data_IF_465550654182
#
_entry.id   IF_465550654182
#
_cell.length_a   1.000
_cell.length_b   1.000
_cell.length_c   1.000
_cell.angle_alpha   90.00
_cell.angle_beta   90.00
_cell.angle_gamma   90.00
#
_symmetry.space_group_name_H-M   'P 1'
#
loop_
_entity.id
_entity.type
_entity.pdbx_description
1 polymer ?
#
# COMPACT_ATOMS: atom_id res chain seq x y z
N UNK A 1 -11.23 -0.16 0.52
CA UNK A 1 -10.15 -0.24 -0.91
C UNK A 1 -9.75 1.09 -1.11
N UNK A 2 -8.25 1.43 -1.14
CA UNK A 2 -8.15 2.19 -1.19
C UNK A 2 -8.11 2.73 -3.02
N UNK A 3 -7.59 3.94 -3.38
CA UNK A 3 -7.79 4.38 -5.41
C UNK A 3 -8.86 4.36 -5.42
N UNK A 4 -10.13 4.26 -5.01
CA UNK A 4 -11.37 4.58 -5.34
C UNK A 4 -11.97 2.90 -5.26
N UNK A 5 -13.26 3.09 -5.79
CA UNK A 5 -14.29 1.75 -6.01
C UNK A 5 -14.75 1.23 -7.28
N UNK A 6 -13.54 2.19 -8.08
CA UNK A 6 -13.78 1.94 -9.63
C UNK A 6 -12.41 1.00 -10.21
N UNK A 7 -12.38 0.42 -10.93
CA UNK A 7 -11.46 0.03 -11.69
C UNK A 7 -11.75 0.37 -13.46
N UNK A 8 -10.28 0.63 -13.68
CA UNK A 8 -10.52 0.73 -15.38
C UNK A 8 -10.80 -0.50 -16.05
N UNK A 9 -10.10 -1.56 -15.70
CA UNK A 9 -9.73 -3.04 -15.57
C UNK A 9 -10.92 -3.56 -15.91
N UNK A 10 -11.30 -4.75 -16.58
CA UNK A 10 -12.73 -5.50 -16.48
C UNK A 10 -12.46 -7.10 -16.42
N UNK A 11 -11.77 -7.12 -15.37
CA UNK A 11 -11.48 -8.81 -14.67
C UNK A 11 -13.02 -9.79 -14.39
N UNK A 12 -12.93 -10.72 -15.47
CA UNK A 12 -13.46 -11.20 -15.89
C UNK A 12 -14.63 -11.85 -14.12
N UNK A 13 -13.82 -12.17 -13.06
CA UNK A 13 -13.93 -12.54 -11.83
C UNK A 13 -14.16 -11.61 -11.08
N UNK A 14 -13.94 -10.47 -11.21
CA UNK A 14 -14.09 -9.11 -10.16
C UNK A 14 -15.10 -8.60 -9.77
N UNK A 15 -15.50 -8.54 -8.98
CA UNK A 15 -16.91 -7.34 -8.64
C UNK A 15 -16.95 -6.14 -8.67
N UNK A 16 -15.66 -5.58 -8.42
CA UNK A 16 -15.31 -4.28 -8.58
C UNK A 16 -15.86 -3.38 -9.78
N UNK A 17 -16.90 -2.33 -9.93
CA UNK A 17 -17.39 -1.09 -10.47
C UNK A 17 -16.40 -1.31 -11.50
N UNK A 18 -16.54 -1.02 -12.89
CA UNK A 18 -16.18 -0.68 -14.19
C UNK A 18 -16.31 0.92 -15.06
N UNK A 19 -15.31 1.42 -14.59
CA UNK A 19 -16.06 2.82 -15.29
C UNK A 19 -14.19 3.41 -15.19
N UNK A 20 -14.55 5.12 -16.21
CA UNK A 20 -13.48 5.46 -15.86
C UNK A 20 -13.12 5.88 -14.96
N UNK A 21 -11.79 5.84 -14.26
CA UNK A 21 -11.68 6.29 -13.18
C UNK A 21 -10.74 7.52 -12.92
N UNK A 22 -11.25 8.05 -11.63
CA UNK A 22 -11.20 9.23 -11.86
C UNK A 22 -9.87 9.50 -10.99
N UNK A 23 -9.40 11.33 -11.00
CA UNK A 23 -8.16 11.26 -10.04
C UNK A 23 -7.65 10.91 -9.04
N UNK A 24 -6.72 10.46 -8.33
CA UNK A 24 -6.36 9.71 -7.18
C UNK A 24 -6.28 10.67 -5.72
N UNK A 25 -7.32 10.79 -4.80
CA UNK A 25 -7.45 11.21 -3.84
C UNK A 25 -6.10 11.60 -3.12
N UNK A 26 -5.45 12.96 -2.93
CA UNK A 26 -4.08 13.29 -2.10
C UNK A 26 -3.84 12.81 -0.69
N UNK A 27 -5.15 13.16 -0.43
CA UNK A 27 -5.86 13.11 1.68
C UNK A 27 -5.96 11.81 2.04
N UNK A 28 -6.36 10.65 0.90
CA UNK A 28 -6.59 9.76 0.96
C UNK A 28 -5.82 8.74 2.30
N UNK A 29 -4.64 8.55 1.92
CA UNK A 29 -3.78 8.27 2.85
C UNK A 29 -3.88 9.07 4.77
N UNK A 30 -3.95 10.11 4.59
CA UNK A 30 -4.09 11.07 5.66
C UNK A 30 -5.55 9.99 6.13
N UNK A 31 -6.53 10.51 5.75
CA UNK A 31 -7.57 9.60 6.55
C UNK A 31 -7.43 8.13 6.44
N UNK A 32 -6.89 7.56 6.12
CA UNK A 32 -6.88 6.36 6.39
C UNK A 32 -5.93 6.17 7.25
N UNK A 33 -5.29 6.97 7.87
CA UNK A 33 -4.39 6.54 8.70
C UNK A 33 -4.96 7.32 10.04
N UNK A 34 -6.37 7.97 10.49
CA UNK A 34 -6.64 8.20 11.02
C UNK A 34 -8.23 7.34 11.82
N UNK A 35 -8.68 6.68 10.39
CA UNK A 35 -9.70 5.59 10.43
C UNK A 35 -8.97 4.11 11.06
N UNK A 36 -7.50 4.15 10.50
CA UNK A 36 -6.39 3.20 10.93
C UNK A 36 -6.62 3.32 12.82
N UNK A 37 -6.67 4.24 13.40
CA UNK A 37 -5.99 5.03 14.69
C UNK A 37 -7.21 5.01 15.92
N UNK A 38 -8.42 5.08 14.52
CA UNK A 38 -9.60 4.64 15.62
C UNK A 38 -10.06 3.96 15.99
N UNK A 39 -10.14 3.01 14.61
CA UNK A 39 -10.66 1.58 14.91
C UNK A 39 -10.37 0.60 15.53
N UNK A 40 -9.12 0.81 16.67
CA UNK A 40 -8.63 0.02 17.65
C UNK A 40 -8.52 -1.58 16.85
N UNK A 41 -8.67 -1.85 15.76
CA UNK A 41 -8.25 -3.26 15.49
C UNK A 41 -6.78 -3.68 15.51
N UNK A 42 -6.44 -4.90 15.97
CA UNK A 42 -5.05 -5.44 15.69
C UNK A 42 -4.23 -5.67 14.41
N UNK A 43 -5.04 -6.06 13.41
CA UNK A 43 -4.82 -6.60 11.90
C UNK A 43 -5.40 -5.76 11.06
N UNK A 44 -5.08 -5.07 9.95
CA UNK A 44 -5.83 -4.54 8.56
C UNK A 44 -5.35 -4.81 7.32
N UNK A 45 -6.56 -5.47 6.50
CA UNK A 45 -6.01 -5.22 5.57
C UNK A 45 -6.49 -4.45 4.48
N UNK A 46 -5.37 -4.02 3.81
CA UNK A 46 -5.67 -2.47 3.02
C UNK A 46 -5.40 -3.41 1.57
N UNK A 47 -6.39 -3.26 0.37
CA UNK A 47 -6.90 -3.63 -0.76
C UNK A 47 -7.03 -2.16 -1.84
N UNK A 48 -6.33 -2.12 -2.80
CA UNK A 48 -6.75 -1.48 -4.07
C UNK A 48 -6.96 -1.57 -5.15
N UNK A 49 -7.63 -0.98 -6.01
CA UNK A 49 -7.80 -1.36 -7.50
C UNK A 49 -6.70 -1.28 -8.39
N UNK A 50 -6.75 -1.10 -9.59
CA UNK A 50 -5.58 -1.19 -10.38
C UNK A 50 -4.74 0.49 -10.53
N UNK A 51 -4.26 1.20 -10.32
CA UNK A 51 -4.26 2.45 -10.84
C UNK A 51 -3.47 2.97 -11.92
N UNK A 52 -4.07 3.24 -13.00
CA UNK A 52 -3.87 4.04 -14.18
C UNK A 52 -2.73 4.17 -14.42
N UNK A 53 -2.30 5.74 -13.33
CA UNK A 53 -0.77 6.26 -13.33
C UNK A 53 -0.24 5.76 -12.31
N UNK A 54 1.12 4.97 -12.66
CA UNK A 54 1.23 4.50 -11.32
C UNK A 54 2.85 5.15 -10.72
N UNK A 55 3.48 6.47 -11.83
CA UNK A 55 3.68 7.27 -11.23
C UNK A 55 3.12 8.24 -10.17
N UNK A 56 2.43 8.31 -9.67
CA UNK A 56 1.24 8.82 -8.49
C UNK A 56 1.17 8.63 -7.13
N UNK A 57 1.32 6.88 -7.17
CA UNK A 57 1.20 6.22 -6.10
C UNK A 57 2.48 6.11 -5.11
N UNK A 58 3.75 6.16 -5.68
CA UNK A 58 4.65 6.31 -4.72
C UNK A 58 5.13 7.85 -3.54
N UNK A 59 4.08 8.72 -4.10
CA UNK A 59 4.34 10.16 -3.64
C UNK A 59 2.73 9.85 -2.53
N UNK A 60 1.83 9.01 -2.80
CA UNK A 60 0.32 9.06 -1.64
C UNK A 60 1.00 8.08 -1.14
N UNK A 61 1.57 6.87 -1.11
CA UNK A 61 1.71 6.10 0.17
C UNK A 61 3.59 5.76 -0.04
N UNK A 62 4.28 6.47 0.46
CA UNK A 62 5.55 6.63 0.46
C UNK A 62 5.59 5.37 1.65
N UNK A 63 5.97 4.03 0.67
CA UNK A 63 6.11 2.74 1.43
C UNK A 63 7.72 2.53 2.10
N UNK A 64 7.71 2.54 3.18
CA UNK A 64 8.78 2.03 4.29
C UNK A 64 9.26 0.84 3.94
N UNK A 65 10.16 0.56 2.87
CA UNK A 65 10.63 -0.72 2.58
C UNK A 65 11.24 -1.13 3.61
N UNK A 66 10.73 -2.63 4.26
CA UNK A 66 11.21 -3.37 5.02
C UNK A 66 11.90 -4.33 4.35
N UNK A 67 13.18 -4.33 5.30
CA UNK A 67 14.08 -5.87 4.06
C UNK A 67 13.97 -7.09 5.42
N UNK A 68 13.17 -8.31 4.50
CA UNK A 68 13.39 -9.19 5.51
C UNK A 68 14.90 -9.48 5.32
N UNK A 69 15.62 -9.30 6.99
CA UNK A 69 16.87 -8.99 6.84
C UNK A 69 17.15 -10.57 7.75
N UNK A 70 17.20 -11.83 7.72
CA UNK A 70 17.85 -13.24 8.02
C UNK A 70 19.42 -13.09 8.59
N UNK A 71 19.45 -12.49 9.72
CA UNK A 71 20.56 -12.54 10.49
C UNK A 71 20.87 -13.75 11.26
N UNK A 72 21.54 -14.72 10.51
CA UNK A 72 22.37 -16.01 10.76
C UNK A 72 23.25 -15.63 12.36
N UNK A 73 22.94 -15.35 12.61
CA UNK A 73 23.43 -15.40 14.42
C UNK A 73 23.23 -15.95 15.65
N UNK A 74 23.16 -17.39 16.23
CA UNK A 74 22.96 -17.77 17.55
C UNK A 74 22.26 -17.23 17.99
N UNK A 75 20.27 -17.92 17.99
CA UNK A 75 19.07 -18.16 18.80
C UNK A 75 18.42 -17.25 18.82
N UNK A 76 17.39 -17.19 18.16
CA UNK A 76 15.92 -16.64 18.53
C UNK A 76 15.82 -16.24 17.24
N UNK A 77 15.03 -16.72 16.41
CA UNK A 77 14.24 -16.04 14.82
C UNK A 77 13.28 -14.80 15.65
N UNK A 78 13.78 -13.95 15.76
CA UNK A 78 12.95 -13.09 15.93
C UNK A 78 13.33 -12.05 14.55
N UNK A 79 12.50 -12.31 13.68
CA UNK A 79 12.15 -11.05 12.09
C UNK A 79 11.81 -9.73 12.24
N UNK A 80 12.74 -9.26 12.96
CA UNK A 80 12.03 -7.67 13.14
C UNK A 80 12.10 -7.08 12.27
N UNK A 81 11.12 -6.10 11.24
CA UNK A 81 11.33 -5.58 9.83
C UNK A 81 11.72 -4.20 10.45
N UNK A 82 13.01 -4.13 10.03
CA UNK A 82 13.67 -3.08 10.00
C UNK A 82 13.17 -1.72 9.01
N UNK A 83 13.24 -0.58 9.32
CA UNK A 83 12.87 0.00 7.65
C UNK A 83 13.84 0.88 6.96
N UNK A 84 14.26 0.28 6.22
CA UNK A 84 15.13 1.15 5.25
C UNK A 84 15.07 2.49 5.53
N UNK A 85 15.98 3.76 5.64
CA UNK A 85 16.38 5.02 5.55
C UNK A 85 16.52 5.59 4.37
N UNK A 86 16.45 4.73 3.12
CA UNK A 86 16.97 5.31 1.80
C UNK A 86 15.82 5.26 0.98
N UNK A 87 15.42 6.02 0.12
CA UNK A 87 14.97 5.90 -1.24
C UNK A 87 15.06 5.35 -2.35
N UNK A 88 14.50 4.24 -3.03
CA UNK A 88 14.78 3.53 -3.67
C UNK A 88 14.78 4.15 -5.26
N UNK A 89 15.68 3.66 -5.83
CA UNK A 89 16.16 4.49 -6.97
C UNK A 89 15.20 4.11 -8.35
N UNK A 90 14.70 4.84 -9.26
CA UNK A 90 13.39 5.06 -10.50
C UNK A 90 13.76 4.06 -10.97
N UNK A 91 14.12 2.86 -10.83
CA UNK A 91 14.59 1.61 -11.77
C UNK A 91 13.71 0.83 -11.18
N UNK A 92 12.76 0.12 -11.79
CA UNK A 92 11.95 -1.15 -12.15
C UNK A 92 11.55 -1.26 -13.37
#
# INVERSE_FOLDING_TARGET
MILGNVCTRNCAFCAVSHSKAGEADQEEPVRLKEAVNVSGLKHIVVTSVTPHNIETIPRLYPLPQYRHGASSRRGFLACWLKPRKEPVPERW
#
